data_IF_244950203422
#
_entry.id   IF_244950203422
#
_cell.length_a   1.000
_cell.length_b   1.000
_cell.length_c   1.000
_cell.angle_alpha   90.00
_cell.angle_beta   90.00
_cell.angle_gamma   90.00
#
_symmetry.space_group_name_H-M   'P 1'
#
loop_
_entity.id
_entity.type
_entity.pdbx_description
1 polymer ?
#
# COMPACT_ATOMS: atom_id res chain seq x y z
N UNK A 1 19.21 8.60 5.23
CA UNK A 1 19.56 7.59 5.84
C UNK A 1 18.91 6.14 5.45
N UNK A 2 19.58 5.24 5.08
CA UNK A 2 18.44 4.08 4.77
C UNK A 2 18.05 3.36 5.45
N UNK A 3 17.03 3.13 6.17
CA UNK A 3 16.06 2.93 6.76
C UNK A 3 16.61 1.66 6.88
N UNK A 4 16.60 1.21 8.80
CA UNK A 4 17.13 -0.27 9.18
C UNK A 4 15.58 -1.17 9.11
N UNK A 5 15.38 -2.31 8.63
CA UNK A 5 15.03 -3.40 8.72
C UNK A 5 15.11 -4.61 9.02
N UNK A 6 14.22 -5.02 9.70
CA UNK A 6 14.39 -6.53 10.83
C UNK A 6 14.44 -7.39 9.24
N UNK A 7 14.96 -8.75 9.46
CA UNK A 7 15.05 -10.01 8.69
C UNK A 7 13.31 -9.96 8.45
N UNK A 8 12.58 -10.11 8.91
CA UNK A 8 10.92 -10.18 9.39
C UNK A 8 10.22 -9.42 8.80
N UNK A 9 10.57 -7.77 8.93
CA UNK A 9 10.14 -6.49 8.08
C UNK A 9 10.24 -6.70 7.13
N UNK A 10 11.14 -6.98 6.80
CA UNK A 10 12.29 -7.12 5.13
C UNK A 10 11.35 -8.02 3.90
N UNK A 11 10.82 -8.96 4.94
CA UNK A 11 10.38 -10.16 4.33
C UNK A 11 8.85 -9.69 3.84
N UNK A 12 7.85 -9.05 4.70
CA UNK A 12 6.72 -8.48 4.64
C UNK A 12 6.70 -7.56 3.51
N UNK A 13 8.05 -6.78 3.55
CA UNK A 13 8.01 -5.23 2.56
C UNK A 13 7.97 -6.02 1.14
N UNK A 14 9.34 -7.11 0.57
CA UNK A 14 9.87 -7.46 -0.47
C UNK A 14 8.67 -7.48 -1.72
N UNK A 15 7.46 -7.54 -1.38
CA UNK A 15 6.66 -8.26 -2.39
C UNK A 15 5.98 -7.20 -2.78
N UNK A 16 6.20 -5.95 -2.21
CA UNK A 16 5.37 -4.69 -2.56
C UNK A 16 6.07 -3.51 -2.74
N UNK A 17 7.47 -3.49 -2.63
CA UNK A 17 8.47 -2.57 -3.40
C UNK A 17 9.41 -3.16 -4.42
N UNK A 18 9.89 -2.32 -5.22
CA UNK A 18 11.64 -3.08 -5.94
C UNK A 18 12.56 -3.09 -5.66
N UNK A 19 12.78 -2.16 -4.45
CA UNK A 19 14.23 -2.71 -3.55
C UNK A 19 13.34 -2.28 -1.97
N UNK A 20 14.63 -1.76 -0.98
CA UNK A 20 14.12 -1.59 -0.06
C UNK A 20 15.43 -0.59 0.92
N UNK A 21 16.34 -0.22 0.46
CA UNK A 21 17.65 0.20 0.77
C UNK A 21 17.94 1.49 -0.27
N UNK A 22 17.39 1.71 -1.74
CA UNK A 22 17.77 2.58 -2.06
C UNK A 22 16.59 3.77 -2.10
N UNK A 23 17.49 5.05 -2.58
CA UNK A 23 16.80 6.39 -2.85
C UNK A 23 15.29 6.23 -3.46
N UNK A 24 15.45 5.55 -4.69
CA UNK A 24 14.61 5.42 -5.79
C UNK A 24 13.95 4.09 -5.72
N UNK A 25 12.87 4.05 -5.66
CA UNK A 25 11.94 2.36 -5.71
C UNK A 25 10.57 2.42 -6.72
N UNK A 26 9.97 1.64 -7.00
CA UNK A 26 8.57 1.71 -7.36
C UNK A 26 7.95 0.82 -6.33
N UNK A 27 6.58 1.12 -6.57
CA UNK A 27 5.29 0.52 -5.73
C UNK A 27 4.72 -0.54 -6.28
N UNK A 28 4.30 -1.73 -6.27
CA UNK A 28 3.92 -2.89 -6.48
C UNK A 28 2.88 -3.23 -5.91
N UNK A 29 1.62 -2.08 -5.79
CA UNK A 29 0.72 -2.04 -4.56
C UNK A 29 -0.49 -1.42 -6.26
N UNK A 30 -1.99 -1.59 -5.60
CA UNK A 30 -3.09 -1.94 -6.31
C UNK A 30 -3.07 0.27 -6.30
N UNK A 31 -3.16 0.55 -6.94
CA UNK A 31 -3.33 1.97 -7.12
C UNK A 31 -3.79 3.12 -6.16
N UNK A 32 -4.91 2.81 -5.24
CA UNK A 32 -5.31 3.10 -4.83
C UNK A 32 -5.30 2.84 -3.11
N UNK A 33 -4.33 2.13 -3.39
CA UNK A 33 -3.88 1.46 -1.83
C UNK A 33 -2.41 2.74 -1.63
N UNK A 34 -1.82 2.57 -2.79
CA UNK A 34 -0.47 3.61 -3.25
C UNK A 34 -0.82 5.05 -2.86
N UNK A 35 -2.12 5.44 -3.58
CA UNK A 35 -2.57 6.96 -3.05
C UNK A 35 -3.26 6.83 -1.32
N UNK A 36 -3.49 5.98 -0.67
CA UNK A 36 -4.15 6.14 0.66
C UNK A 36 -2.71 6.09 1.48
N UNK A 37 -1.37 5.39 0.57
CA UNK A 37 -0.34 5.51 1.66
C UNK A 37 0.37 6.58 1.14
N UNK A 38 0.20 7.13 0.14
CA UNK A 38 0.98 8.68 -0.34
C UNK A 38 0.23 9.60 0.92
N UNK A 39 -1.45 9.80 0.65
CA UNK A 39 -2.07 10.48 1.53
C UNK A 39 -1.82 10.51 3.06
N UNK A 40 -1.01 9.32 3.41
CA UNK A 40 -1.04 8.99 4.68
C UNK A 40 0.73 9.91 4.87
N UNK A 41 1.18 9.53 4.42
CA UNK A 41 2.78 9.67 4.02
C UNK A 41 3.19 11.13 3.99
N UNK A 42 2.48 11.97 3.56
CA UNK A 42 2.51 13.73 3.53
C UNK A 42 2.25 14.09 5.01
N UNK A 43 1.83 13.07 6.02
CA UNK A 43 1.64 13.73 7.29
C UNK A 43 1.88 12.66 8.30
N UNK A 44 3.34 12.30 7.96
CA UNK A 44 4.33 11.31 8.88
C UNK A 44 5.52 11.79 8.82
N UNK A 45 6.26 11.44 9.83
CA UNK A 45 7.65 11.82 9.70
C UNK A 45 8.43 10.49 9.62
N UNK A 46 8.06 9.66 9.20
CA UNK A 46 8.40 8.38 8.93
C UNK A 46 8.83 8.06 7.19
N UNK A 47 9.51 7.48 7.36
CA UNK A 47 9.10 6.83 5.53
C UNK A 47 8.09 6.36 4.97
N UNK A 48 7.88 6.34 3.79
CA UNK A 48 6.95 5.41 2.86
C UNK A 48 6.33 4.17 3.18
N UNK A 49 7.90 3.65 3.32
CA UNK A 49 7.97 2.09 3.82
C UNK A 49 7.67 1.67 5.36
N UNK A 50 7.93 2.41 6.07
CA UNK A 50 7.59 2.25 7.60
C UNK A 50 6.51 2.70 7.58
N UNK A 51 6.03 3.43 7.03
CA UNK A 51 4.32 4.55 7.03
C UNK A 51 3.42 2.68 6.67
N UNK A 52 3.86 2.21 5.42
CA UNK A 52 3.15 1.25 4.73
C UNK A 52 3.52 -0.11 5.93
N UNK A 53 4.88 -0.08 6.50
CA UNK A 53 4.49 -1.63 7.04
C UNK A 53 4.07 -1.67 8.78
N UNK A 54 4.12 -0.07 9.35
CA UNK A 54 3.32 0.13 10.93
C UNK A 54 1.94 -0.01 10.41
N UNK A 55 1.63 0.66 9.40
CA UNK A 55 0.03 1.38 9.45
C UNK A 55 -0.82 0.41 8.51
N UNK A 56 0.34 -0.15 7.81
CA UNK A 56 -1.28 -0.54 6.47
C UNK A 56 -1.28 -2.18 7.03
N UNK A 57 0.18 -2.76 6.97
CA UNK A 57 0.46 -4.22 6.84
C UNK A 57 0.36 -4.57 8.28
N UNK A 58 0.50 -3.73 9.28
CA UNK A 58 0.45 -3.62 10.96
C UNK A 58 -0.92 -3.85 11.57
N UNK A 59 -1.72 -2.93 10.59
CA UNK A 59 -3.03 -2.68 10.86
C UNK A 59 -4.25 -3.89 10.62
N UNK A 60 -4.39 -4.77 11.51
CA UNK A 60 -5.40 -5.95 11.76
C UNK A 60 -6.72 -5.41 10.75
N UNK A 61 -7.24 -4.62 11.15
CA UNK A 61 -8.77 -3.51 10.46
C UNK A 61 -8.47 -4.16 9.00
N UNK A 62 -7.14 -3.65 8.19
CA UNK A 62 -6.72 -2.98 7.34
C UNK A 62 -6.95 -4.56 6.13
N UNK A 63 -7.06 -5.64 6.52
CA UNK A 63 -7.16 -6.88 6.41
C UNK A 63 -5.62 -7.10 5.27
N UNK A 64 -4.52 -5.88 4.69
CA UNK A 64 -4.08 -6.07 3.42
C UNK A 64 -3.27 -7.26 3.14
N UNK A 65 -2.73 -7.83 4.29
CA UNK A 65 -2.17 -9.68 3.72
C UNK A 65 -3.39 -10.43 2.97
N UNK A 66 -4.26 -10.26 3.16
CA UNK A 66 -5.52 -10.94 2.88
C UNK A 66 -6.20 -10.56 1.22
N UNK A 67 -5.87 -9.21 1.00
CA UNK A 67 -6.38 -8.69 -0.27
C UNK A 67 -4.46 -8.60 -1.47
N UNK A 68 -3.74 -8.74 -0.49
CA UNK A 68 -2.20 -8.55 -1.73
C UNK A 68 -1.35 -10.44 -1.40
N UNK A 69 -2.05 -11.42 -0.59
CA UNK A 69 -1.52 -12.63 -0.19
C UNK A 69 -1.48 -13.37 -1.35
N UNK A 70 -2.45 -13.32 -2.62
CA UNK A 70 -2.51 -13.82 -3.92
C UNK A 70 -3.92 -14.66 -4.17
N UNK A 71 -4.19 -14.34 -5.35
CA UNK A 71 -5.55 -14.98 -6.17
C UNK A 71 -6.59 -13.88 -6.23
N UNK A 72 -6.57 -13.02 -6.94
CA UNK A 72 -7.63 -12.55 -7.42
C UNK A 72 -8.30 -13.62 -8.34
N UNK A 73 -9.21 -14.53 -7.79
CA UNK A 73 -9.91 -15.22 -8.57
C UNK A 73 -11.45 -14.86 -8.36
N UNK A 74 -11.81 -14.15 -8.94
CA UNK A 74 -12.96 -13.74 -9.45
C UNK A 74 -14.57 -14.60 -8.98
N UNK A 75 -14.57 -14.04 -7.87
CA UNK A 75 -16.28 -13.87 -7.69
C UNK A 75 -16.88 -12.67 -7.75
N UNK A 76 -17.74 -12.26 -8.22
CA UNK A 76 -17.99 -10.92 -7.62
C UNK A 76 -18.39 -10.04 -6.24
N UNK A 77 -18.49 -11.15 -5.10
CA UNK A 77 -19.34 -11.29 -3.91
C UNK A 77 -18.28 -11.74 -2.88
N UNK A 78 -16.50 -11.96 -3.57
CA UNK A 78 -16.19 -12.76 -2.35
C UNK A 78 -16.05 -11.48 -1.37
N UNK A 79 -15.91 -12.08 -0.03
CA UNK A 79 -15.96 -11.07 1.54
C UNK A 79 -14.62 -10.71 1.35
N UNK A 80 -13.56 -11.01 0.46
CA UNK A 80 -12.20 -10.23 0.16
C UNK A 80 -12.50 -9.02 -0.55
N UNK A 81 -13.17 -9.27 -1.74
CA UNK A 81 -13.44 -7.78 -2.69
C UNK A 81 -14.42 -6.97 -1.65
N UNK A 82 -15.46 -6.96 -0.61
CA UNK A 82 -16.49 -6.08 -0.02
C UNK A 82 -15.19 -5.61 0.87
N UNK A 83 -14.23 -6.10 1.32
CA UNK A 83 -13.21 -5.65 2.36
C UNK A 83 -11.94 -5.56 1.33
N UNK A 84 -12.10 -4.99 0.47
CA UNK A 84 -10.81 -4.29 -0.57
C UNK A 84 -11.91 -2.92 -1.30
N UNK A 85 -12.90 -2.92 -1.19
CA UNK A 85 -14.24 -2.23 -1.42
C UNK A 85 -14.25 -1.40 0.06
N UNK A 86 -14.62 -1.97 1.09
CA UNK A 86 -14.40 -0.85 2.26
C UNK A 86 -13.51 0.08 2.80
N UNK A 87 -12.10 -0.88 2.46
CA UNK A 87 -10.95 -0.51 2.38
C UNK A 87 -10.74 0.33 2.09
N UNK A 88 -10.64 0.80 0.00
CA UNK A 88 -11.09 1.53 -0.39
C UNK A 88 -11.51 3.12 -0.35
N UNK A 89 -12.84 2.89 -0.08
CA UNK A 89 -13.83 3.47 0.73
C UNK A 89 -13.49 4.36 1.58
N UNK A 90 -13.24 3.74 3.04
CA UNK A 90 -12.63 4.12 4.14
C UNK A 90 -10.91 5.01 3.67
N UNK A 91 -10.26 4.49 2.83
CA UNK A 91 -9.11 5.49 2.51
C UNK A 91 -9.48 6.36 2.35
N UNK A 92 -10.51 6.49 0.99
CA UNK A 92 -10.65 7.57 -0.11
C UNK A 92 -11.88 8.65 0.82
N UNK A 93 -12.86 8.52 1.23
CA UNK A 93 -13.31 9.14 2.30
C UNK A 93 -12.23 9.62 3.78
N UNK A 94 -11.90 8.68 4.20
CA UNK A 94 -11.18 9.32 5.56
C UNK A 94 -10.10 9.83 4.89
N UNK A 95 -9.36 10.09 4.17
CA UNK A 95 -7.80 10.75 3.68
C UNK A 95 -8.59 12.41 2.47
N UNK A 96 -9.96 12.40 2.69
CA UNK A 96 -10.51 13.43 1.62
C UNK A 96 -9.51 14.25 0.62
N UNK A 97 -9.44 13.39 -0.39
CA UNK A 97 -8.52 13.72 -1.61
C UNK A 97 -9.23 12.98 -2.46
N UNK A 98 -9.91 13.96 -3.66
CA UNK A 98 -10.52 13.60 -4.89
C UNK A 98 -8.89 13.48 -5.50
N UNK A 99 -7.74 14.00 -5.31
CA UNK A 99 -6.24 13.73 -5.92
C UNK A 99 -5.62 12.66 -5.68
N UNK A 100 -5.92 11.59 -4.82
CA UNK A 100 -5.91 10.32 -4.72
C UNK A 100 -6.35 9.54 -5.93
N UNK A 101 -7.48 9.80 -6.48
CA UNK A 101 -8.11 9.25 -7.72
C UNK A 101 -7.72 9.58 -8.69
N UNK A 102 -6.72 10.10 -8.68
CA UNK A 102 -5.74 10.71 -9.97
C UNK A 102 -4.69 10.08 -9.96
N UNK A 103 -3.79 9.76 -9.07
CA UNK A 103 -2.60 8.76 -8.46
C UNK A 103 -2.43 7.83 -9.32
N UNK A 104 -3.19 7.70 -10.41
CA UNK A 104 -3.10 6.06 -11.06
C UNK A 104 -2.28 6.22 -12.88
N UNK A 105 -1.34 6.48 -12.38
CA UNK A 105 -0.34 5.62 -13.91
C UNK A 105 1.37 5.39 -13.53
N UNK A 106 1.72 4.47 -13.64
CA UNK A 106 3.00 4.19 -14.16
C UNK A 106 3.69 4.12 -15.31
N UNK A 107 4.81 4.89 -15.83
CA UNK A 107 5.12 4.49 -17.55
C UNK A 107 7.07 5.16 -17.19
N UNK A 108 7.66 4.17 -17.48
CA UNK A 108 9.47 4.93 -17.28
C UNK A 108 9.57 4.02 -18.52
N UNK A 109 10.98 5.09 -19.19
CA UNK A 109 11.54 4.90 -20.75
C UNK A 109 12.93 4.92 -20.32
N UNK A 110 14.26 5.24 -21.17
CA UNK A 110 15.20 5.85 -20.79
C UNK A 110 15.58 6.81 -21.45
#
# INVERSE_FOLDING_TARGET
>A
MSEQFTPAEEKNLTPFFTNLDEPVFGLKLPQEVAGALFSRYSRSAKSLRRTFLDEFLGDPELALKDLLGGQALASDDSAALKKARAFYERVLVGYGDDSVAQLGAAHIAC
#
